data_IF_777137624532
#
_entry.id   IF_777137624532
#
_cell.length_a   1.000
_cell.length_b   1.000
_cell.length_c   1.000
_cell.angle_alpha   90.00
_cell.angle_beta   90.00
_cell.angle_gamma   90.00
#
_symmetry.space_group_name_H-M   'P 1'
#
loop_
_entity.id
_entity.type
_entity.pdbx_description
1 polymer ?
#
# COMPACT_ATOMS: atom_id res chain seq x y z
N UNK A 1 -26.10 4.10 3.94
CA UNK A 1 -26.71 5.14 4.41
C UNK A 1 -25.70 6.24 4.33
N UNK A 2 -26.18 8.02 5.07
CA UNK A 2 -25.21 8.81 4.65
C UNK A 2 -24.10 8.79 6.14
N UNK A 3 -23.09 8.83 5.36
CA UNK A 3 -21.81 8.98 6.99
C UNK A 3 -22.19 10.96 7.09
N UNK A 4 -22.66 10.73 8.22
CA UNK A 4 -23.05 12.25 8.90
C UNK A 4 -21.61 12.67 9.50
N UNK A 5 -20.51 11.67 9.83
CA UNK A 5 -19.10 11.98 9.83
C UNK A 5 -18.23 12.19 9.33
N UNK A 6 -18.95 12.32 8.05
CA UNK A 6 -17.44 12.42 7.02
C UNK A 6 -16.66 13.84 6.95
N UNK A 7 -15.21 13.41 7.06
CA UNK A 7 -14.29 14.33 7.26
C UNK A 7 -14.49 15.24 5.80
N UNK A 8 -15.02 16.28 5.89
CA UNK A 8 -14.73 17.21 4.92
C UNK A 8 -13.94 18.49 4.93
N UNK A 9 -13.09 19.12 4.40
CA UNK A 9 -12.24 19.93 4.25
C UNK A 9 -12.53 21.10 3.26
N UNK A 10 -13.35 22.39 3.56
CA UNK A 10 -13.14 23.74 2.31
C UNK A 10 -12.14 24.22 2.38
N UNK A 11 -12.17 24.38 1.46
CA UNK A 11 -10.88 25.51 1.26
C UNK A 11 -11.31 26.44 -0.26
N UNK A 12 -11.40 28.12 0.42
CA UNK A 12 -11.74 29.10 -0.34
C UNK A 12 -11.21 30.23 0.17
N UNK A 13 -10.21 31.13 -0.95
CA UNK A 13 -9.72 32.65 0.27
C UNK A 13 -10.82 33.35 0.41
N UNK A 14 -12.03 33.48 0.10
CA UNK A 14 -12.73 33.95 0.40
C UNK A 14 -14.10 33.85 1.51
N UNK A 15 -13.77 34.29 2.88
CA UNK A 15 -14.52 33.69 3.82
C UNK A 15 -15.97 33.61 3.82
N UNK A 16 -16.94 34.58 2.25
CA UNK A 16 -18.02 34.11 2.56
C UNK A 16 -18.62 32.84 1.59
N UNK A 17 -17.63 32.78 0.72
CA UNK A 17 -17.90 31.50 0.04
C UNK A 17 -17.74 30.42 1.08
N UNK A 18 -16.72 30.09 1.82
CA UNK A 18 -16.37 28.90 2.53
C UNK A 18 -17.19 28.97 4.02
N UNK A 19 -18.09 30.06 3.92
CA UNK A 19 -18.92 29.91 5.26
C UNK A 19 -20.06 29.50 4.67
N UNK A 20 -20.62 29.56 3.21
CA UNK A 20 -22.04 29.75 2.81
C UNK A 20 -22.19 27.77 2.65
N UNK A 21 -20.58 27.41 2.03
CA UNK A 21 -20.58 26.13 2.06
C UNK A 21 -20.68 24.47 2.91
N UNK A 22 -19.76 25.16 4.33
CA UNK A 22 -19.89 25.21 5.66
C UNK A 22 -21.43 25.00 6.06
N UNK A 23 -21.93 25.85 6.16
CA UNK A 23 -23.08 26.12 6.55
C UNK A 23 -24.09 25.04 6.00
N UNK A 24 -24.27 25.16 4.37
CA UNK A 24 -25.07 24.59 3.55
C UNK A 24 -24.39 22.70 3.94
N UNK A 25 -23.24 22.07 4.10
CA UNK A 25 -22.99 21.22 4.49
C UNK A 25 -23.99 20.79 6.19
N UNK A 26 -23.37 21.49 7.13
CA UNK A 26 -23.55 21.15 8.79
C UNK A 26 -25.59 21.40 8.44
N UNK A 27 -25.95 22.11 7.99
CA UNK A 27 -27.67 21.91 7.54
C UNK A 27 -28.35 20.84 7.14
N UNK A 28 -27.39 20.03 5.97
CA UNK A 28 -27.71 18.74 5.60
C UNK A 28 -27.07 17.46 6.12
N UNK A 29 -26.48 17.59 7.69
CA UNK A 29 -26.29 17.59 9.14
C UNK A 29 -24.85 16.90 8.73
N UNK A 30 -24.05 16.72 8.20
CA UNK A 30 -22.54 16.90 8.42
C UNK A 30 -21.86 17.69 9.37
N UNK A 31 -21.05 16.71 10.70
CA UNK A 31 -20.29 17.10 11.84
C UNK A 31 -19.45 17.84 11.65
N UNK A 32 -18.66 17.07 10.65
CA UNK A 32 -16.93 17.03 10.53
C UNK A 32 -16.45 18.12 9.29
N UNK A 33 -16.98 19.60 9.07
CA UNK A 33 -17.01 20.42 7.90
C UNK A 33 -16.08 21.46 8.82
N UNK A 34 -14.78 21.29 7.80
CA UNK A 34 -13.02 22.72 8.85
C UNK A 34 -13.12 22.93 7.13
N UNK A 35 -12.32 24.40 7.37
CA UNK A 35 -12.20 25.31 6.61
C UNK A 35 -11.13 25.74 6.77
N UNK A 36 -10.33 25.95 5.53
CA UNK A 36 -9.22 26.84 5.21
C UNK A 36 -8.81 28.12 4.69
N UNK A 37 -8.69 28.62 4.55
CA UNK A 37 -8.43 30.24 3.90
C UNK A 37 -7.29 30.46 2.85
N UNK A 38 -6.60 29.09 2.99
CA UNK A 38 -5.95 28.83 1.62
C UNK A 38 -4.86 27.78 1.71
N UNK A 39 -4.37 27.25 0.62
CA UNK A 39 -4.32 25.74 0.71
C UNK A 39 -2.94 25.58 1.41
N UNK A 40 -2.10 26.21 1.90
CA UNK A 40 -0.98 25.71 3.16
C UNK A 40 -1.55 25.45 4.25
N UNK A 41 -2.66 26.57 4.66
CA UNK A 41 -3.78 25.84 5.87
C UNK A 41 -4.01 24.63 6.01
N UNK A 42 -5.06 24.52 4.31
CA UNK A 42 -5.19 23.38 4.25
C UNK A 42 -4.68 21.70 4.16
N UNK A 43 -3.15 22.23 3.67
CA UNK A 43 -2.63 20.63 4.13
C UNK A 43 -2.18 20.94 5.35
N UNK A 44 -1.76 21.88 6.05
CA UNK A 44 -1.45 21.50 7.67
C UNK A 44 -2.99 20.79 8.35
N UNK A 45 -3.95 21.04 8.05
CA UNK A 45 -4.83 20.47 8.37
C UNK A 45 -5.15 19.41 8.10
N UNK A 46 -4.49 18.70 6.41
CA UNK A 46 -4.78 17.48 6.37
C UNK A 46 -4.06 16.43 6.83
N UNK A 47 -2.53 17.17 6.88
CA UNK A 47 -0.96 15.90 7.90
C UNK A 47 -2.30 16.24 9.37
N UNK A 48 -3.17 16.73 9.91
CA UNK A 48 -2.97 16.39 11.67
C UNK A 48 -4.55 15.80 11.23
N UNK A 49 -5.02 15.72 10.65
CA UNK A 49 -6.32 14.65 10.35
C UNK A 49 -6.80 14.07 8.81
N UNK A 50 -6.76 13.17 8.61
CA UNK A 50 -7.32 12.35 7.26
C UNK A 50 -8.64 13.16 7.30
N UNK A 51 -8.36 13.87 5.66
CA UNK A 51 -9.87 14.41 5.15
C UNK A 51 -10.36 13.56 4.01
N UNK A 52 -11.40 12.81 3.96
CA UNK A 52 -12.21 12.27 3.47
C UNK A 52 -12.94 13.12 1.76
N UNK A 53 -13.14 14.43 2.06
CA UNK A 53 -13.66 14.96 1.28
C UNK A 53 -13.07 16.47 0.60
N UNK A 54 -12.27 17.06 -0.43
CA UNK A 54 -11.78 18.44 -0.19
C UNK A 54 -12.65 19.11 -1.07
N UNK A 55 -12.98 20.03 -0.69
CA UNK A 55 -13.75 20.87 -1.89
C UNK A 55 -12.87 22.19 -2.26
N UNK A 56 -12.33 22.64 -3.34
CA UNK A 56 -11.64 23.82 -2.76
C UNK A 56 -11.83 24.61 -4.17
N UNK A 57 -11.20 25.93 -3.97
CA UNK A 57 -11.87 27.07 -4.94
C UNK A 57 -10.54 26.56 -5.74
N UNK A 58 -10.77 26.56 -7.42
CA UNK A 58 -10.12 26.73 -8.34
C UNK A 58 -9.07 28.11 -8.66
N UNK A 59 -9.20 29.09 -7.75
CA UNK A 59 -8.65 30.28 -8.50
C UNK A 59 -8.16 30.42 -6.56
N UNK A 60 -7.05 30.53 -6.19
CA UNK A 60 -6.90 31.15 -5.18
C UNK A 60 -5.15 31.62 -5.04
N UNK A 61 -5.06 32.76 -4.37
CA UNK A 61 -3.78 33.32 -4.51
C UNK A 61 -2.12 31.92 -4.41
N UNK A 62 -1.07 32.61 -4.88
CA UNK A 62 -0.31 31.51 -4.33
C UNK A 62 -0.19 30.23 -4.82
N UNK A 63 -0.98 29.05 -4.14
CA UNK A 63 -1.32 27.80 -4.88
C UNK A 63 -2.83 27.81 -5.23
N UNK A 64 -3.29 27.52 -6.28
CA UNK A 64 -4.08 27.13 -6.99
C UNK A 64 -4.79 25.59 -6.47
N UNK A 65 -6.15 25.32 -7.24
CA UNK A 65 -6.93 24.22 -6.89
C UNK A 65 -6.48 23.44 -6.98
N UNK A 66 -6.12 23.17 -8.37
CA UNK A 66 -4.91 22.36 -9.28
C UNK A 66 -3.51 22.30 -8.72
N UNK A 67 -2.56 22.52 -8.61
CA UNK A 67 -1.38 22.39 -7.39
C UNK A 67 -1.69 21.90 -5.71
N UNK A 68 -2.67 22.54 -5.35
CA UNK A 68 -3.73 21.54 -4.20
C UNK A 68 -3.72 20.55 -4.25
N UNK A 69 -4.59 19.93 -5.01
CA UNK A 69 -5.19 18.76 -5.63
C UNK A 69 -3.52 18.05 -5.55
N UNK A 70 -2.79 18.27 -6.50
CA UNK A 70 -1.37 17.78 -6.77
C UNK A 70 -0.41 17.25 -5.43
N UNK A 71 -0.44 18.12 -4.54
CA UNK A 71 0.32 17.98 -3.83
C UNK A 71 -0.70 16.92 -2.35
N UNK A 72 -2.27 17.09 -2.64
CA UNK A 72 -2.71 15.89 -1.70
C UNK A 72 -2.55 14.76 -2.37
N UNK A 73 -2.42 14.31 -3.81
CA UNK A 73 -2.28 13.00 -4.43
C UNK A 73 -0.88 12.45 -3.61
N UNK A 74 -0.18 13.42 -3.70
CA UNK A 74 1.37 12.88 -2.99
C UNK A 74 1.05 12.51 -1.87
N UNK A 75 0.40 13.49 -0.61
CA UNK A 75 0.08 12.69 0.53
C UNK A 75 -0.91 11.62 0.64
N UNK A 76 -1.61 12.05 -0.34
CA UNK A 76 -2.34 9.99 -0.09
C UNK A 76 -2.02 9.14 -0.32
N UNK A 77 -0.77 9.29 -1.34
CA UNK A 77 0.10 7.93 -1.40
C UNK A 77 0.87 8.01 -0.46
N UNK A 78 1.55 8.82 0.26
CA UNK A 78 2.43 8.59 0.98
C UNK A 78 1.44 8.10 2.99
N UNK A 79 0.27 8.28 2.63
CA UNK A 79 -0.37 7.92 4.02
C UNK A 79 -1.59 6.57 3.83
N UNK A 80 -1.37 6.49 2.32
CA UNK A 80 -2.10 4.98 2.29
C UNK A 80 -3.53 5.06 2.47
N UNK A 81 -4.04 6.92 2.06
CA UNK A 81 -5.51 7.24 2.09
C UNK A 81 -5.80 7.74 0.44
N UNK A 82 -7.05 7.74 0.52
CA UNK A 82 -7.99 8.68 -0.59
C UNK A 82 -8.60 9.62 -0.21
N UNK A 83 -8.36 10.77 -0.64
CA UNK A 83 -8.98 11.88 -0.35
C UNK A 83 -10.16 11.88 -2.08
N UNK A 84 -11.16 12.44 -2.16
CA UNK A 84 -12.16 13.03 -2.90
C UNK A 84 -12.18 14.59 -3.16
N UNK A 85 -11.63 15.09 -4.44
CA UNK A 85 -11.35 16.67 -4.17
C UNK A 85 -12.48 16.85 -5.67
N UNK A 86 -13.05 18.33 -5.01
CA UNK A 86 -14.00 18.83 -5.78
C UNK A 86 -13.74 19.99 -6.20
N UNK A 87 -13.34 20.44 -7.10
CA UNK A 87 -13.22 21.94 -7.29
C UNK A 87 -14.31 22.82 -7.55
N UNK A 88 -14.09 24.07 -7.18
CA UNK A 88 -15.48 25.18 -7.18
C UNK A 88 -14.54 25.50 -8.27
N UNK A 89 -15.57 26.31 -9.24
CA UNK A 89 -14.91 26.78 -10.86
C UNK A 89 -16.01 27.65 -11.13
N UNK A 90 -15.23 29.00 -11.86
CA UNK A 90 -16.22 30.23 -12.08
C UNK A 90 -15.92 30.29 -14.09
N UNK A 91 -15.06 29.44 -14.45
CA UNK A 91 -14.57 29.13 -15.68
C UNK A 91 -15.15 28.22 -16.45
N UNK A 92 -15.91 28.78 -17.51
CA UNK A 92 -16.93 27.58 -18.46
C UNK A 92 -15.30 27.85 -19.42
N UNK A 93 -14.78 26.28 -19.91
CA UNK A 93 -14.23 25.81 -20.72
C UNK A 93 -13.51 24.14 -20.32
N UNK A 94 -13.99 23.99 -21.50
CA UNK A 94 -13.66 21.98 -21.60
C UNK A 94 -12.19 21.91 -21.81
N UNK A 95 -11.32 22.49 -22.02
CA UNK A 95 -9.89 22.41 -22.22
C UNK A 95 -9.59 22.36 -20.35
N UNK A 96 -9.92 23.27 -19.66
CA UNK A 96 -9.42 23.23 -18.23
C UNK A 96 -10.15 22.93 -17.76
N UNK A 97 -10.57 21.68 -17.72
CA UNK A 97 -11.86 20.84 -16.91
C UNK A 97 -10.51 19.73 -17.31
N UNK A 98 -10.77 19.10 -19.05
CA UNK A 98 -9.63 18.43 -18.76
C UNK A 98 -8.84 17.90 -18.80
N UNK A 99 -7.70 19.07 -18.29
CA UNK A 99 -6.59 19.40 -17.49
C UNK A 99 -6.35 19.25 -16.02
N UNK A 100 -7.78 19.73 -15.61
CA UNK A 100 -7.87 19.14 -14.12
C UNK A 100 -7.91 17.69 -13.89
N UNK A 101 -8.85 17.12 -14.80
CA UNK A 101 -9.02 15.59 -14.33
C UNK A 101 -8.00 15.09 -14.66
N UNK A 102 -6.53 15.30 -15.30
CA UNK A 102 -5.16 14.95 -15.60
C UNK A 102 -4.23 15.10 -14.60
N UNK A 103 -4.67 15.77 -13.76
CA UNK A 103 -4.26 16.97 -12.53
C UNK A 103 -4.28 15.93 -11.26
N UNK A 104 -5.38 15.28 -11.38
CA UNK A 104 -6.27 13.96 -10.24
C UNK A 104 -7.56 14.86 -9.55
N UNK A 105 -7.64 15.71 -10.11
CA UNK A 105 -9.47 16.06 -9.30
C UNK A 105 -10.49 14.54 -9.98
N UNK A 106 -11.58 14.51 -8.66
CA UNK A 106 -12.32 13.61 -8.99
C UNK A 106 -13.69 14.27 -9.69
N UNK A 107 -13.77 15.69 -9.47
CA UNK A 107 -15.43 16.01 -9.72
C UNK A 107 -15.04 17.73 -9.89
N UNK A 108 -16.15 18.45 -10.16
CA UNK A 108 -15.70 20.30 -10.17
C UNK A 108 -17.52 20.25 -9.91
N UNK A 109 -17.36 21.91 -9.49
CA UNK A 109 -18.73 22.26 -9.55
C UNK A 109 -18.30 23.91 -10.03
N UNK A 110 -19.31 24.37 -10.61
CA UNK A 110 -19.72 25.90 -11.44
C UNK A 110 -20.39 26.63 -10.18
N UNK A 111 -19.62 27.75 -9.73
CA UNK A 111 -19.83 28.02 -8.45
C UNK A 111 -21.24 28.66 -9.05
N UNK A 112 -21.71 29.05 -9.82
CA UNK A 112 -23.06 29.46 -10.05
C UNK A 112 -24.38 28.47 -10.40
N UNK A 113 -24.08 27.22 -9.94
CA UNK A 113 -24.79 25.80 -9.93
C UNK A 113 -24.43 25.28 -8.61
N UNK A 114 -23.62 25.85 -8.04
CA UNK A 114 -23.30 25.24 -6.73
C UNK A 114 -24.56 24.88 -5.38
N UNK A 115 -25.54 25.83 -5.15
CA UNK A 115 -26.76 25.65 -4.88
C UNK A 115 -27.23 24.35 -4.99
N UNK A 116 -27.41 24.06 -5.88
CA UNK A 116 -27.92 22.44 -6.66
C UNK A 116 -27.49 21.35 -6.61
N UNK A 117 -25.69 21.82 -6.91
CA UNK A 117 -25.31 20.29 -7.30
C UNK A 117 -24.21 19.87 -6.00
N UNK A 118 -24.39 21.10 -4.95
CA UNK A 118 -22.84 20.94 -4.00
C UNK A 118 -23.64 19.71 -3.05
N UNK A 119 -24.55 19.10 -2.43
CA UNK A 119 -25.57 18.50 -1.81
C UNK A 119 -24.85 17.00 -2.47
N UNK A 120 -26.03 16.69 -3.98
CA UNK A 120 -25.65 15.61 -4.66
C UNK A 120 -23.69 14.83 -4.59
N UNK A 121 -22.85 16.20 -4.97
CA UNK A 121 -21.46 16.05 -5.33
C UNK A 121 -21.19 15.08 -4.04
N UNK A 122 -21.59 15.95 -3.10
CA UNK A 122 -20.70 15.64 -1.72
C UNK A 122 -21.54 13.59 -1.50
N UNK A 123 -22.40 13.66 -1.71
CA UNK A 123 -23.09 11.92 -1.39
C UNK A 123 -22.53 11.24 -2.67
N UNK A 124 -22.03 11.70 -3.56
CA UNK A 124 -21.16 10.64 -4.56
C UNK A 124 -19.77 10.85 -4.10
N UNK A 125 -19.54 11.68 -3.60
CA UNK A 125 -18.00 11.76 -3.25
C UNK A 125 -17.91 10.62 -2.16
N UNK A 126 -19.05 11.14 -1.04
CA UNK A 126 -19.06 10.34 0.66
C UNK A 126 -18.95 8.74 0.00
N UNK A 127 -19.51 8.27 -0.73
CA UNK A 127 -19.76 6.95 -1.06
C UNK A 127 -18.22 6.46 -1.73
N UNK A 128 -17.73 7.41 -2.88
CA UNK A 128 -16.53 7.03 -3.19
C UNK A 128 -15.50 6.79 -2.38
N UNK A 129 -15.15 7.84 -1.40
CA UNK A 129 -14.04 8.16 -0.86
C UNK A 129 -13.69 6.36 0.07
N UNK A 130 -14.91 6.59 0.87
CA UNK A 130 -15.39 5.16 1.61
C UNK A 130 -15.19 3.79 0.99
N UNK A 131 -15.49 3.89 -0.08
CA UNK A 131 -14.99 2.46 -1.06
C UNK A 131 -13.76 2.24 -1.54
N UNK A 132 -12.90 3.39 -1.54
CA UNK A 132 -11.85 3.58 -1.91
C UNK A 132 -10.92 3.20 -0.61
N UNK A 133 -10.92 4.30 -0.07
CA UNK A 133 -10.08 3.79 1.63
C UNK A 133 -10.31 2.29 2.00
N UNK A 134 -12.03 1.59 2.25
CA UNK A 134 -11.97 0.39 2.47
C UNK A 134 -11.40 -0.57 1.43
N UNK A 135 -10.62 -0.04 0.02
CA UNK A 135 -9.98 -0.96 -0.26
C UNK A 135 -8.36 -1.10 -0.15
N UNK A 136 -8.19 0.43 0.27
CA UNK A 136 -6.98 0.40 0.50
C UNK A 136 -6.26 -0.07 2.14
N UNK A 137 -7.14 0.18 2.68
CA UNK A 137 -7.10 -0.93 4.10
C UNK A 137 -7.22 -2.82 3.90
N UNK A 138 -7.86 -2.78 3.17
CA UNK A 138 -8.01 -4.25 2.59
C UNK A 138 -6.63 -4.68 2.11
N UNK A 139 -6.55 -3.99 1.39
CA UNK A 139 -4.97 -4.40 0.62
C UNK A 139 -3.64 -4.17 1.97
N UNK A 140 -3.64 -3.08 2.25
CA UNK A 140 -2.17 -3.48 3.48
C UNK A 140 -2.63 -4.96 4.34
N UNK A 141 -3.69 -4.91 4.45
CA UNK A 141 -4.41 -5.60 5.53
C UNK A 141 -4.18 -7.27 5.19
N UNK A 142 -4.00 -7.12 3.47
CA UNK A 142 -3.72 -8.91 3.05
C UNK A 142 -2.22 -8.79 2.84
N UNK A 143 -1.30 -7.40 2.36
CA UNK A 143 -0.28 -7.23 2.44
C UNK A 143 0.86 -7.90 3.65
N UNK A 144 0.12 -7.27 4.42
CA UNK A 144 0.49 -8.07 6.02
C UNK A 144 0.38 -8.99 6.62
N UNK A 145 -0.42 -10.13 6.30
CA UNK A 145 -1.26 -10.98 6.56
C UNK A 145 -0.51 -12.09 5.65
N UNK A 146 0.11 -11.52 4.31
CA UNK A 146 0.86 -12.53 3.58
C UNK A 146 2.41 -12.25 3.77
N UNK A 147 2.96 -11.30 4.34
CA UNK A 147 4.57 -10.86 4.89
C UNK A 147 3.88 -12.12 6.14
N UNK A 148 3.40 -11.87 7.01
CA UNK A 148 3.13 -12.35 8.27
C UNK A 148 3.46 -14.41 7.92
N UNK A 149 2.66 -14.67 6.99
CA UNK A 149 2.61 -15.97 6.07
C UNK A 149 3.78 -16.36 5.71
N UNK A 150 4.69 -15.74 5.02
CA UNK A 150 5.69 -15.85 4.47
C UNK A 150 6.95 -15.86 5.53
N UNK A 151 6.88 -15.17 6.24
CA UNK A 151 7.88 -15.29 7.70
C UNK A 151 7.20 -16.07 8.76
N UNK A 152 6.34 -16.74 8.66
CA UNK A 152 5.86 -18.15 9.33
C UNK A 152 6.68 -19.87 8.58
N UNK A 153 6.86 -19.40 7.63
CA UNK A 153 7.29 -20.29 6.03
C UNK A 153 7.94 -21.16 6.46
N UNK A 154 8.62 -21.95 7.00
CA UNK A 154 9.52 -22.95 7.18
C UNK A 154 10.43 -23.47 5.83
N UNK A 155 9.34 -23.83 5.41
CA UNK A 155 9.33 -25.00 3.94
C UNK A 155 9.76 -23.47 2.77
N UNK A 156 11.02 -24.06 1.80
CA UNK A 156 10.56 -23.62 0.24
C UNK A 156 9.97 -24.30 -0.18
N UNK A 157 8.62 -23.32 -1.23
CA UNK A 157 7.41 -23.38 -1.74
C UNK A 157 7.70 -24.78 -2.99
N UNK A 158 8.96 -24.48 -3.80
CA UNK A 158 9.53 -25.03 -4.84
C UNK A 158 9.51 -26.65 -4.49
N UNK A 159 10.34 -26.71 -3.17
CA UNK A 159 11.21 -27.75 -3.58
C UNK A 159 10.34 -29.09 -2.09
N UNK A 160 9.88 -28.19 -1.51
CA UNK A 160 9.04 -28.93 -0.12
C UNK A 160 10.34 -29.27 1.26
N UNK A 161 11.57 -29.22 0.71
CA UNK A 161 12.41 -29.16 1.59
C UNK A 161 12.44 -27.34 2.80
N UNK A 162 13.29 -27.75 3.89
CA UNK A 162 13.61 -26.55 5.33
C UNK A 162 14.14 -24.88 3.60
N UNK A 163 13.43 -23.55 4.27
CA UNK A 163 13.97 -22.88 3.70
C UNK A 163 15.16 -22.33 4.50
N UNK A 164 15.30 -20.99 4.33
CA UNK A 164 16.72 -20.31 4.61
C UNK A 164 16.58 -20.06 6.36
N UNK A 165 15.51 -19.77 6.46
CA UNK A 165 14.97 -19.88 7.99
C UNK A 165 14.90 -20.76 8.93
N UNK A 166 14.40 -22.39 7.96
CA UNK A 166 14.56 -23.37 8.57
C UNK A 166 15.88 -24.10 8.71
N UNK A 167 17.13 -23.28 7.81
CA UNK A 167 18.23 -23.59 8.48
C UNK A 167 18.94 -22.86 9.51
N UNK A 168 18.74 -21.41 9.41
CA UNK A 168 19.44 -20.56 10.92
C UNK A 168 18.23 -21.69 12.21
N UNK A 169 16.98 -21.90 12.52
CA UNK A 169 16.63 -22.24 13.53
C UNK A 169 16.92 -23.69 13.79
N UNK A 170 17.18 -24.36 12.64
CA UNK A 170 18.15 -25.75 12.60
C UNK A 170 19.19 -25.77 13.27
N UNK A 171 19.85 -24.97 12.54
CA UNK A 171 21.58 -24.63 13.08
C UNK A 171 21.32 -24.42 14.26
N UNK A 172 20.69 -23.44 15.26
CA UNK A 172 20.76 -23.10 16.14
C UNK A 172 20.53 -23.79 17.25
N UNK A 173 19.36 -25.05 17.34
CA UNK A 173 19.38 -25.94 17.81
C UNK A 173 20.17 -27.04 18.43
N UNK A 174 20.57 -27.23 17.02
CA UNK A 174 21.86 -28.39 16.96
C UNK A 174 23.01 -27.74 17.72
N UNK A 175 23.32 -26.43 17.55
CA UNK A 175 24.12 -25.64 18.56
C UNK A 175 24.46 -25.96 19.87
N UNK A 176 23.13 -25.73 20.38
CA UNK A 176 22.78 -25.83 21.85
C UNK A 176 22.56 -27.05 22.30
N UNK A 177 22.69 -27.90 21.43
CA UNK A 177 22.17 -29.50 21.77
C UNK A 177 24.14 -29.92 21.45
N UNK A 178 24.64 -29.82 20.98
CA UNK A 178 26.43 -29.84 20.85
C UNK A 178 27.08 -29.18 21.97
N UNK A 179 26.29 -27.50 22.45
CA UNK A 179 26.75 -27.18 24.02
C UNK A 179 26.81 -28.02 24.97
N UNK A 180 25.26 -28.33 25.22
CA UNK A 180 24.48 -29.17 25.96
C UNK A 180 25.29 -30.49 26.73
N UNK A 181 25.71 -31.37 25.43
CA UNK A 181 25.84 -33.24 25.80
C UNK A 181 26.59 -33.65 24.54
N UNK A 182 27.63 -32.58 24.24
CA UNK A 182 29.34 -32.85 22.99
C UNK A 182 28.61 -33.12 21.95
N UNK A 183 29.55 -33.25 21.21
CA UNK A 183 29.42 -33.53 19.99
C UNK A 183 29.66 -32.54 19.13
N UNK A 184 29.57 -32.47 17.47
CA UNK A 184 29.65 -31.78 16.69
C UNK A 184 28.96 -31.33 15.66
N UNK A 185 28.19 -29.90 15.58
CA UNK A 185 27.18 -29.52 14.41
C UNK A 185 28.02 -29.27 13.08
N UNK A 186 27.83 -29.80 11.96
CA UNK A 186 28.48 -28.99 10.52
C UNK A 186 27.63 -28.83 9.52
N UNK A 187 27.53 -27.35 8.90
CA UNK A 187 26.79 -26.71 8.21
C UNK A 187 27.50 -26.69 6.53
N UNK A 188 27.33 -27.20 6.07
CA UNK A 188 27.86 -27.79 4.71
C UNK A 188 26.42 -26.60 3.86
N UNK A 189 27.30 -25.85 2.73
CA UNK A 189 26.78 -24.53 1.76
C UNK A 189 27.41 -25.85 0.56
N UNK A 190 26.33 -25.91 -0.33
CA UNK A 190 26.60 -26.16 -1.80
C UNK A 190 25.59 -25.19 -2.62
N UNK A 191 26.09 -25.16 -3.22
CA UNK A 191 26.37 -23.89 -4.25
C UNK A 191 26.68 -24.53 -5.51
N UNK A 192 25.46 -24.18 -6.75
CA UNK A 192 25.15 -23.96 -8.34
C UNK A 192 25.69 -23.15 -8.65
N UNK A 193 27.22 -23.35 -9.57
CA UNK A 193 27.70 -22.06 -10.04
C UNK A 193 27.01 -21.76 -11.10
N UNK A 194 26.42 -22.58 -12.20
CA UNK A 194 26.22 -22.06 -13.79
C UNK A 194 24.42 -22.00 -13.24
N UNK A 195 23.48 -21.52 -12.26
CA UNK A 195 22.53 -21.29 -12.23
C UNK A 195 21.54 -20.04 -12.74
N UNK A 196 23.01 -18.94 -12.87
CA UNK A 196 22.44 -17.77 -13.78
C UNK A 196 22.14 -18.34 -15.28
N UNK A 197 23.39 -19.17 -15.93
CA UNK A 197 23.17 -19.62 -17.05
C UNK A 197 22.12 -20.14 -17.61
N UNK A 198 21.71 -21.38 -17.08
CA UNK A 198 20.19 -21.88 -16.48
C UNK A 198 18.83 -20.89 -16.57
N UNK A 199 18.99 -20.19 -15.99
CA UNK A 199 17.90 -19.37 -15.75
C UNK A 199 17.90 -18.61 -17.15
N UNK A 200 19.15 -17.81 -17.47
CA UNK A 200 18.75 -17.05 -18.67
C UNK A 200 18.53 -18.14 -20.03
N UNK A 201 18.54 -19.37 -19.79
CA UNK A 201 18.37 -19.99 -21.37
C UNK A 201 17.32 -20.70 -21.35
N UNK A 202 16.77 -21.36 -20.30
CA UNK A 202 15.40 -21.82 -20.11
C UNK A 202 14.06 -21.09 -18.87
N UNK A 203 12.80 -21.67 -19.37
CA UNK A 203 11.83 -21.30 -18.64
C UNK A 203 11.80 -21.88 -17.61
N UNK A 204 10.79 -20.71 -16.90
CA UNK A 204 10.66 -21.16 -15.24
C UNK A 204 10.85 -22.45 -14.48
N UNK A 205 9.51 -23.05 -15.12
CA UNK A 205 9.01 -24.60 -15.24
C UNK A 205 10.45 -25.63 -14.92
N UNK A 206 11.40 -25.39 -15.76
CA UNK A 206 12.29 -26.01 -15.88
C UNK A 206 13.95 -25.93 -14.70
N UNK A 207 13.49 -24.76 -14.49
CA UNK A 207 14.40 -24.00 -12.92
C UNK A 207 13.66 -24.99 -11.51
N UNK A 208 12.14 -25.34 -11.78
CA UNK A 208 11.59 -25.74 -10.79
C UNK A 208 11.91 -27.17 -10.88
N UNK A 209 11.65 -27.94 -12.27
CA UNK A 209 11.71 -29.51 -11.94
C UNK A 209 13.35 -29.33 -12.19
N UNK A 210 14.22 -28.66 -12.14
CA UNK A 210 16.00 -29.04 -11.80
C UNK A 210 15.74 -28.92 -10.45
N UNK A 211 15.28 -27.67 -9.35
CA UNK A 211 15.37 -27.69 -7.92
C UNK A 211 15.15 -29.16 -7.39
N UNK A 212 13.45 -29.36 -8.00
CA UNK A 212 13.12 -30.65 -7.41
C UNK A 212 14.36 -31.78 -7.59
N UNK A 213 14.66 -32.20 -8.58
CA UNK A 213 15.67 -33.11 -9.13
C UNK A 213 16.89 -33.04 -8.17
N UNK A 214 17.49 -31.51 -8.08
CA UNK A 214 18.91 -31.83 -7.16
C UNK A 214 18.45 -32.15 -5.33
N UNK A 215 17.16 -31.54 -5.17
CA UNK A 215 16.32 -32.10 -3.72
C UNK A 215 16.50 -33.48 -3.48
N UNK A 216 15.97 -34.17 -4.74
CA UNK A 216 15.86 -35.76 -4.18
C UNK A 216 16.79 -36.52 -4.11
N UNK A 217 18.35 -36.06 -4.91
CA UNK A 217 19.66 -36.52 -5.08
C UNK A 217 19.92 -35.99 -3.77
N UNK A 218 20.07 -35.08 -3.21
CA UNK A 218 20.23 -34.21 -2.24
C UNK A 218 19.71 -35.34 -1.18
N UNK A 219 18.51 -35.55 -0.54
CA UNK A 219 17.89 -35.98 0.05
C UNK A 219 18.21 -37.81 0.32
N UNK A 220 18.21 -38.05 -1.29
CA UNK A 220 19.01 -39.57 -0.79
C UNK A 220 20.21 -39.90 -0.37
N UNK A 221 21.54 -38.70 -0.11
CA UNK A 221 22.79 -38.89 0.30
C UNK A 221 22.80 -38.36 1.37
N UNK A 222 22.14 -37.93 2.62
CA UNK A 222 22.07 -37.64 3.90
C UNK A 222 21.15 -38.57 4.78
N UNK A 223 21.60 -38.43 5.88
CA UNK A 223 20.71 -38.97 7.03
C UNK A 223 19.52 -38.62 7.17
N UNK A 224 18.57 -39.62 7.90
CA UNK A 224 17.25 -39.14 8.38
C UNK A 224 17.18 -37.86 9.32
N UNK A 225 18.26 -37.97 9.75
CA UNK A 225 18.34 -36.65 11.36
C UNK A 225 18.61 -35.54 10.70
N UNK A 226 19.74 -35.54 9.42
CA UNK A 226 19.89 -34.00 9.08
C UNK A 226 18.94 -33.12 8.15
N UNK A 227 18.92 -31.98 8.77
CA UNK A 227 18.44 -31.39 8.06
C UNK A 227 18.86 -30.70 6.56
N UNK A 228 17.68 -30.77 5.83
CA UNK A 228 18.02 -30.35 4.26
C UNK A 228 17.39 -29.39 3.77
N UNK A 229 18.25 -28.06 3.43
CA UNK A 229 17.55 -26.77 3.56
C UNK A 229 17.53 -26.37 2.24
N UNK A 230 16.75 -25.28 1.38
CA UNK A 230 17.12 -24.51 0.48
C UNK A 230 17.41 -23.09 0.59
N UNK A 231 18.47 -22.32 0.50
CA UNK A 231 18.92 -20.78 1.34
C UNK A 231 18.99 -19.79 0.64
N UNK A 232 18.80 -20.30 -1.09
CA UNK A 232 18.76 -19.52 -2.00
C UNK A 232 18.41 -20.16 -3.48
N UNK A 233 17.83 -19.73 -4.22
CA UNK A 233 17.21 -20.28 -5.63
C UNK A 233 18.40 -21.29 -5.70
N UNK A 234 19.94 -21.27 -5.80
CA UNK A 234 20.83 -22.01 -6.20
C UNK A 234 21.85 -22.34 -5.10
N UNK A 235 21.60 -22.39 -3.69
CA UNK A 235 22.19 -22.58 -2.75
C UNK A 235 20.98 -23.78 -1.88
N UNK A 236 21.76 -24.88 -1.59
CA UNK A 236 21.77 -25.95 -0.64
C UNK A 236 22.20 -25.65 0.61
N UNK A 237 21.53 -25.86 1.92
CA UNK A 237 22.60 -26.29 3.04
C UNK A 237 21.96 -27.65 3.67
N UNK A 238 22.93 -28.21 4.12
CA UNK A 238 22.99 -29.63 4.93
C UNK A 238 23.59 -28.95 6.45
N UNK A 239 22.35 -29.19 7.08
CA UNK A 239 22.80 -29.43 8.75
C UNK A 239 22.77 -30.50 8.90
N UNK A 240 23.90 -31.00 9.93
CA UNK A 240 24.12 -32.41 10.37
C UNK A 240 24.68 -32.65 11.63
N UNK A 241 24.46 -33.03 12.84
CA UNK A 241 24.86 -33.45 14.21
C UNK A 241 25.64 -34.43 14.48
N UNK A 242 26.96 -34.83 14.94
CA UNK A 242 27.74 -35.89 15.44
C UNK A 242 27.66 -36.34 16.84
#
# INVERSE_FOLDING_TARGET
MQNLDLSILVVDDTKFSSTIIAKTLSKAGYRDVRIANDALTALKLMEQRKTSVLIADWLMPNIDGLELTQRVRQMDELHNHFTYVILLTAKDGTSALHEAFDRGIDDFIFKSEMSKQLLPRVYAADRMSDRQNAILAANQLLMENNRHLENRNILDIETGIGNERYAHESLSNFMKHTEARGGATSYMLINIKNWSDIKGSSNHLICDELALSITRRLRSLIRPLDSLCRVAEHQYAVIAHF
#
